data_IF_487325454175
#
_entry.id   IF_487325454175
#
_cell.length_a   1.000
_cell.length_b   1.000
_cell.length_c   1.000
_cell.angle_alpha   90.00
_cell.angle_beta   90.00
_cell.angle_gamma   90.00
#
_symmetry.space_group_name_H-M   'P 1'
#
loop_
_entity.id
_entity.type
_entity.pdbx_description
1 polymer ?
#
# COMPACT_ATOMS: atom_id res chain seq x y z
N UNK A 1 22.11 -0.15 -5.96
CA UNK A 1 21.32 0.32 -4.82
C UNK A 1 20.96 1.95 -5.26
N UNK A 2 21.77 2.93 -5.71
CA UNK A 2 21.43 4.31 -6.35
C UNK A 2 20.89 4.26 -7.97
N UNK A 3 21.10 3.11 -8.61
CA UNK A 3 20.26 3.04 -9.98
C UNK A 3 18.36 2.53 -9.98
N UNK A 4 18.54 1.39 -8.96
CA UNK A 4 17.04 1.45 -8.78
C UNK A 4 16.33 2.33 -8.26
N UNK A 5 16.94 3.59 -7.20
CA UNK A 5 16.39 3.88 -6.50
C UNK A 5 15.77 5.72 -7.85
N UNK A 6 17.22 5.64 -8.76
CA UNK A 6 16.55 6.32 -10.12
C UNK A 6 15.67 6.17 -10.98
N UNK A 7 15.42 5.06 -11.04
CA UNK A 7 14.60 4.48 -12.21
C UNK A 7 13.22 3.75 -11.13
N UNK A 8 12.98 4.03 -9.69
CA UNK A 8 11.81 3.78 -9.17
C UNK A 8 10.91 5.45 -8.75
N UNK A 9 11.53 5.99 -8.87
CA UNK A 9 11.60 7.31 -8.26
C UNK A 9 10.46 8.64 -9.94
N UNK A 10 10.65 7.71 -10.80
CA UNK A 10 9.84 8.25 -11.92
C UNK A 10 8.57 7.20 -12.26
N UNK A 11 9.38 6.12 -12.12
CA UNK A 11 7.88 5.58 -12.28
C UNK A 11 7.05 5.72 -11.24
N UNK A 12 7.17 5.84 -10.26
CA UNK A 12 6.06 6.18 -9.18
C UNK A 12 5.49 7.81 -9.32
N UNK A 13 6.45 8.39 -9.87
CA UNK A 13 5.33 10.09 -10.13
C UNK A 13 4.59 9.40 -11.75
N UNK A 14 4.72 8.63 -12.75
CA UNK A 14 3.68 8.29 -13.48
C UNK A 14 3.06 7.75 -13.09
N UNK A 15 3.01 6.67 -12.55
CA UNK A 15 2.14 5.71 -11.97
C UNK A 15 1.17 6.99 -11.22
N UNK A 16 1.21 7.68 -10.02
CA UNK A 16 0.41 8.80 -9.10
C UNK A 16 -0.07 9.58 -10.39
N UNK A 17 0.42 9.82 -11.44
CA UNK A 17 -0.01 10.31 -12.50
C UNK A 17 -1.43 10.13 -13.24
N UNK A 18 -0.93 8.87 -13.31
CA UNK A 18 -1.91 7.73 -14.03
C UNK A 18 -3.16 7.83 -13.15
N UNK A 19 -3.23 7.46 -11.89
CA UNK A 19 -4.33 7.36 -10.60
C UNK A 19 -5.18 8.19 -10.73
N UNK A 20 -4.18 9.56 -10.75
CA UNK A 20 -4.92 10.84 -10.82
C UNK A 20 -6.09 11.21 -12.17
N UNK A 21 -5.52 10.69 -13.35
CA UNK A 21 -5.98 10.90 -14.29
C UNK A 21 -7.36 10.06 -14.75
N UNK A 22 -7.03 8.85 -13.78
CA UNK A 22 -8.44 7.80 -14.11
C UNK A 22 -9.28 8.07 -13.00
N UNK A 23 -8.83 8.62 -11.78
CA UNK A 23 -10.26 9.35 -11.19
C UNK A 23 -10.50 10.77 -11.44
N UNK A 24 -10.16 11.47 -12.24
CA UNK A 24 -10.77 12.78 -13.12
C UNK A 24 -11.58 12.26 -14.12
N UNK A 25 -11.32 11.27 -14.96
CA UNK A 25 -11.98 10.17 -15.71
C UNK A 25 -13.67 10.08 -15.32
N UNK A 26 -13.63 9.12 -14.26
CA UNK A 26 -14.58 9.02 -13.32
C UNK A 26 -15.93 9.98 -13.46
N UNK A 27 -15.06 11.26 -12.86
CA UNK A 27 -15.92 12.51 -13.29
C UNK A 27 -16.18 12.93 -13.47
N UNK A 28 -15.62 13.11 -14.81
CA UNK A 28 -15.70 13.23 -16.38
C UNK A 28 -16.92 13.40 -16.70
N UNK A 29 -17.40 11.63 -16.92
CA UNK A 29 -18.06 10.55 -17.66
C UNK A 29 -19.35 11.14 -16.95
N UNK A 30 -19.21 10.85 -15.42
CA UNK A 30 -20.67 10.68 -14.85
C UNK A 30 -20.96 12.20 -15.20
N UNK A 31 -20.74 13.42 -15.40
CA UNK A 31 -21.31 14.82 -15.64
C UNK A 31 -21.35 14.93 -16.93
N UNK A 32 -20.65 14.15 -17.18
CA UNK A 32 -21.45 13.65 -19.34
C UNK A 32 -22.15 12.97 -19.42
N UNK A 33 -22.64 12.39 -19.00
CA UNK A 33 -23.91 11.19 -18.65
C UNK A 33 -25.28 12.43 -17.92
N UNK A 34 -24.94 13.06 -16.91
CA UNK A 34 -25.73 13.83 -16.03
C UNK A 34 -26.49 14.53 -17.52
N UNK A 35 -25.49 15.38 -18.16
CA UNK A 35 -25.59 16.91 -18.92
C UNK A 35 -26.45 16.06 -20.03
N UNK A 36 -26.16 14.44 -20.57
CA UNK A 36 -26.91 14.14 -21.80
C UNK A 36 -28.19 13.83 -21.27
N UNK A 37 -28.69 12.80 -19.82
CA UNK A 37 -29.40 12.96 -19.50
C UNK A 37 -30.25 14.13 -19.23
N UNK A 38 -30.05 15.31 -19.51
CA UNK A 38 -30.98 16.60 -19.11
C UNK A 38 -30.81 17.34 -20.68
N UNK A 39 -30.81 16.24 -21.73
CA UNK A 39 -31.64 16.54 -22.85
C UNK A 39 -29.95 17.83 -23.89
N UNK A 40 -29.22 17.90 -23.22
CA UNK A 40 -27.76 18.53 -24.29
C UNK A 40 -27.12 17.74 -24.91
N UNK A 41 -26.30 18.51 -25.82
CA UNK A 41 -25.42 17.50 -26.57
C UNK A 41 -24.43 16.90 -26.09
N UNK A 42 -23.35 16.33 -26.73
CA UNK A 42 -22.16 15.48 -26.01
C UNK A 42 -20.96 16.89 -26.28
N UNK A 43 -20.99 17.62 -27.40
CA UNK A 43 -20.06 18.69 -27.81
C UNK A 43 -20.46 19.80 -26.32
N UNK A 44 -21.77 20.20 -26.09
CA UNK A 44 -22.17 20.91 -24.75
C UNK A 44 -21.65 20.64 -23.46
N UNK A 45 -22.11 18.93 -23.44
CA UNK A 45 -20.92 18.50 -22.29
C UNK A 45 -19.91 18.47 -22.16
N UNK A 46 -19.36 18.26 -23.16
CA UNK A 46 -17.56 18.19 -23.16
C UNK A 46 -17.37 19.84 -23.12
N UNK A 47 -18.04 20.59 -23.46
CA UNK A 47 -17.13 22.18 -22.85
C UNK A 47 -17.55 22.49 -21.43
N UNK A 48 -18.80 21.70 -21.19
CA UNK A 48 -19.15 21.86 -19.70
C UNK A 48 -18.01 21.24 -18.55
N UNK A 49 -17.63 19.87 -18.99
CA UNK A 49 -16.23 19.55 -18.41
C UNK A 49 -15.25 19.91 -18.43
N UNK A 50 -14.88 20.31 -19.55
CA UNK A 50 -13.51 21.50 -19.63
C UNK A 50 -13.58 23.23 -18.60
N UNK A 51 -15.31 23.47 -18.28
CA UNK A 51 -15.14 24.77 -17.57
C UNK A 51 -14.84 24.10 -16.12
N UNK A 52 -15.82 22.81 -15.50
CA UNK A 52 -16.03 22.55 -14.26
C UNK A 52 -14.39 22.31 -14.28
N UNK A 53 -13.23 21.56 -14.79
CA UNK A 53 -11.89 21.82 -14.35
C UNK A 53 -11.88 20.47 -13.77
N UNK A 54 -12.10 19.54 -14.48
CA UNK A 54 -11.61 17.97 -13.92
C UNK A 54 -9.99 17.77 -13.89
N UNK A 55 -8.95 18.42 -13.29
CA UNK A 55 -7.78 17.99 -12.77
C UNK A 55 -7.13 18.18 -14.26
N UNK A 56 -6.07 16.85 -14.34
CA UNK A 56 -5.48 16.33 -15.68
C UNK A 56 -5.66 16.16 -16.65
N UNK A 57 -7.00 15.89 -16.83
CA UNK A 57 -7.96 16.04 -18.21
C UNK A 57 -8.28 16.94 -18.83
N UNK A 58 -8.87 18.05 -18.13
CA UNK A 58 -9.11 19.34 -18.41
C UNK A 58 -8.36 19.48 -19.90
N UNK A 59 -7.30 19.85 -19.97
CA UNK A 59 -6.13 20.31 -21.29
C UNK A 59 -6.40 19.26 -22.20
N UNK A 60 -6.88 17.82 -22.36
CA UNK A 60 -6.80 17.14 -23.31
C UNK A 60 -8.33 16.97 -23.82
N UNK A 61 -9.17 17.34 -22.71
CA UNK A 61 -10.72 17.72 -23.20
C UNK A 61 -10.86 19.04 -24.21
N UNK A 62 -9.94 20.32 -23.58
CA UNK A 62 -10.39 21.09 -24.40
C UNK A 62 -9.63 20.95 -25.48
N UNK A 63 -8.69 20.72 -25.61
CA UNK A 63 -8.25 19.98 -27.19
C UNK A 63 -8.93 18.97 -27.88
N UNK A 64 -9.84 18.30 -27.15
CA UNK A 64 -11.16 17.65 -27.67
C UNK A 64 -12.10 18.54 -28.30
N UNK A 65 -12.76 19.64 -27.48
CA UNK A 65 -13.43 20.92 -27.99
C UNK A 65 -12.85 21.44 -29.62
N UNK A 66 -11.77 22.49 -28.95
CA UNK A 66 -11.09 23.10 -29.75
C UNK A 66 -11.04 22.31 -31.24
N UNK A 67 -11.15 20.87 -31.18
CA UNK A 67 -11.00 19.58 -32.09
C UNK A 67 -12.23 19.92 -33.02
N UNK A 68 -12.86 19.85 -32.28
CA UNK A 68 -14.54 19.62 -32.76
C UNK A 68 -15.01 20.93 -33.66
N UNK A 69 -14.50 21.72 -32.80
CA UNK A 69 -14.90 23.39 -33.42
C UNK A 69 -14.08 23.82 -34.73
N UNK A 70 -12.79 23.01 -34.87
CA UNK A 70 -11.92 23.04 -36.47
C UNK A 70 -13.29 21.84 -36.98
N UNK A 71 -13.82 21.56 -37.14
CA UNK A 71 -14.76 20.55 -38.01
C UNK A 71 -14.05 19.12 -38.06
N UNK A 72 -13.53 19.03 -37.18
CA UNK A 72 -12.73 17.05 -36.78
C UNK A 72 -14.06 16.32 -36.37
N UNK A 73 -14.02 15.34 -37.14
CA UNK A 73 -15.01 14.42 -36.47
C UNK A 73 -14.56 13.72 -34.63
N UNK A 74 -15.84 13.82 -34.22
CA UNK A 74 -16.16 13.25 -32.67
C UNK A 74 -14.96 12.18 -32.77
N UNK A 75 -14.85 11.45 -33.67
CA UNK A 75 -14.25 9.67 -33.50
C UNK A 75 -12.94 9.85 -33.34
N UNK A 76 -12.38 10.98 -34.09
CA UNK A 76 -11.08 11.34 -34.69
C UNK A 76 -10.61 11.88 -33.43
N UNK A 77 -11.10 13.52 -32.73
CA UNK A 77 -10.73 13.90 -32.08
C UNK A 77 -10.77 13.34 -30.71
N UNK A 78 -11.61 12.36 -30.33
CA UNK A 78 -11.27 11.65 -28.82
C UNK A 78 -10.24 10.53 -29.17
N UNK A 79 -10.43 9.72 -30.39
CA UNK A 79 -9.11 8.88 -30.29
C UNK A 79 -7.61 9.41 -29.97
N UNK A 80 -7.34 10.52 -30.59
CA UNK A 80 -6.10 11.90 -30.64
C UNK A 80 -6.50 11.94 -29.21
N UNK A 81 -7.25 11.94 -28.06
CA UNK A 81 -6.78 12.18 -26.75
C UNK A 81 -6.83 11.15 -26.18
N UNK A 82 -7.02 10.06 -26.25
CA UNK A 82 -7.07 8.79 -25.98
C UNK A 82 -5.84 8.53 -26.33
N UNK A 83 -4.72 8.61 -27.36
CA UNK A 83 -3.75 8.10 -27.45
C UNK A 83 -2.66 9.30 -26.93
N UNK A 84 -2.82 10.23 -26.38
CA UNK A 84 -2.34 11.37 -25.81
C UNK A 84 -2.46 11.08 -24.40
N UNK A 85 -2.78 9.90 -23.96
CA UNK A 85 -3.07 9.40 -22.48
C UNK A 85 -2.47 8.33 -22.23
N UNK A 86 -1.29 8.00 -21.21
CA UNK A 86 -0.83 6.90 -21.17
C UNK A 86 -1.50 5.68 -20.03
N UNK A 87 -2.84 6.05 -20.30
CA UNK A 87 -3.86 4.87 -19.64
C UNK A 87 -4.41 3.91 -20.55
N UNK A 88 -3.86 2.85 -20.52
CA UNK A 88 -5.10 1.89 -20.96
C UNK A 88 -6.47 1.90 -20.71
N UNK A 89 -6.75 1.95 -19.51
CA UNK A 89 -8.29 2.20 -18.80
C UNK A 89 -8.77 3.93 -19.94
N UNK A 90 -8.36 4.61 -19.95
CA UNK A 90 -8.94 6.00 -20.51
C UNK A 90 -9.17 5.40 -22.39
N UNK A 91 -8.08 4.58 -22.87
CA UNK A 91 -7.98 4.16 -23.86
C UNK A 91 -9.29 3.41 -24.56
N UNK A 92 -9.63 2.46 -23.88
CA UNK A 92 -10.58 1.07 -23.46
C UNK A 92 -12.20 2.52 -23.63
N UNK A 93 -12.09 2.78 -22.07
CA UNK A 93 -13.29 3.78 -21.84
C UNK A 93 -13.71 5.02 -23.27
N UNK A 94 -12.37 5.54 -23.52
CA UNK A 94 -13.06 6.38 -25.11
C UNK A 94 -13.47 5.85 -26.25
N UNK A 95 -12.95 4.01 -26.70
CA UNK A 95 -13.29 3.28 -27.54
C UNK A 95 -14.86 3.25 -27.37
N UNK A 96 -15.29 2.66 -26.24
CA UNK A 96 -16.62 2.33 -25.76
C UNK A 96 -17.58 3.48 -26.21
N UNK A 97 -16.86 4.86 -25.66
CA UNK A 97 -17.75 6.34 -25.82
C UNK A 97 -17.98 6.16 -27.60
N UNK A 98 -16.57 5.79 -28.78
CA UNK A 98 -16.98 6.20 -29.75
C UNK A 98 -17.93 5.51 -30.43
N UNK A 99 -17.88 4.15 -29.98
CA UNK A 99 -18.94 2.64 -30.17
C UNK A 99 -20.04 3.18 -29.99
N UNK A 100 -20.70 3.77 -29.22
CA UNK A 100 -21.58 4.27 -28.58
C UNK A 100 -22.61 5.53 -29.29
N UNK A 101 -21.74 6.14 -29.47
CA UNK A 101 -22.08 7.32 -30.25
C UNK A 101 -22.54 6.80 -31.96
N UNK A 102 -22.21 5.92 -32.04
CA UNK A 102 -21.93 5.65 -33.57
C UNK A 102 -22.91 4.53 -33.58
N UNK A 103 -23.16 3.95 -32.61
CA UNK A 103 -24.72 2.67 -32.38
C UNK A 103 -25.65 3.21 -32.31
N UNK A 104 -25.62 4.73 -31.86
CA UNK A 104 -26.83 5.54 -31.40
C UNK A 104 -27.35 5.02 -30.07
N UNK A 105 -26.96 3.74 -29.25
CA UNK A 105 -27.14 3.62 -28.19
C UNK A 105 -26.67 4.35 -27.05
N UNK A 106 -27.67 4.63 -26.11
CA UNK A 106 -28.31 5.63 -25.02
C UNK A 106 -26.53 6.12 -24.71
N UNK A 107 -25.98 6.89 -25.04
CA UNK A 107 -24.54 7.62 -24.41
C UNK A 107 -24.64 7.64 -23.40
N UNK A 108 -25.59 8.34 -23.12
CA UNK A 108 -25.53 8.74 -21.33
C UNK A 108 -25.88 7.80 -20.59
N UNK A 109 -26.95 6.77 -20.52
CA UNK A 109 -26.87 5.39 -20.49
C UNK A 109 -25.37 4.55 -20.37
N UNK A 110 -24.28 4.00 -21.30
CA UNK A 110 -23.12 3.79 -21.44
C UNK A 110 -22.48 4.96 -20.84
N UNK A 111 -22.19 5.94 -20.54
CA UNK A 111 -21.58 6.60 -19.74
C UNK A 111 -21.71 6.60 -17.88
N UNK A 112 -22.63 6.64 -17.99
CA UNK A 112 -23.12 5.88 -16.50
C UNK A 112 -22.68 4.69 -15.54
N UNK A 113 -22.95 3.90 -16.51
CA UNK A 113 -22.45 2.21 -16.48
C UNK A 113 -20.97 2.05 -16.30
N UNK A 114 -20.22 2.53 -17.40
CA UNK A 114 -18.56 3.30 -17.23
C UNK A 114 -18.30 3.52 -15.80
N UNK A 115 -18.48 5.13 -15.54
CA UNK A 115 -18.71 5.78 -14.41
C UNK A 115 -19.12 4.98 -13.06
N UNK A 116 -19.79 4.45 -13.04
CA UNK A 116 -20.06 2.89 -12.10
C UNK A 116 -19.27 1.78 -11.84
N UNK A 117 -19.03 1.30 -13.07
CA UNK A 117 -18.04 0.59 -12.91
C UNK A 117 -16.17 1.00 -12.38
N UNK A 118 -16.52 1.96 -13.12
CA UNK A 118 -14.65 2.79 -12.81
C UNK A 118 -15.25 2.89 -11.23
N UNK A 119 -16.06 2.99 -10.52
CA UNK A 119 -15.94 3.71 -9.38
C UNK A 119 -15.69 2.40 -8.39
N UNK A 120 -16.58 1.45 -8.59
CA UNK A 120 -16.41 0.20 -7.70
C UNK A 120 -14.91 -0.65 -8.23
N UNK A 121 -14.29 0.29 -9.30
CA UNK A 121 -13.41 -0.44 -9.30
C UNK A 121 -12.19 0.35 -8.37
N UNK A 122 -11.77 1.80 -8.42
CA UNK A 122 -11.72 2.27 -7.57
C UNK A 122 -11.81 2.11 -6.39
N UNK A 123 -13.62 1.94 -5.54
CA UNK A 123 -13.80 1.40 -4.18
C UNK A 123 -12.87 -0.30 -4.20
N UNK A 124 -13.22 -1.29 -5.13
CA UNK A 124 -12.06 -2.46 -4.33
C UNK A 124 -10.64 -2.64 -4.54
N UNK A 125 -10.10 -1.65 -4.84
CA UNK A 125 -8.78 -1.10 -5.03
C UNK A 125 -8.13 -0.72 -3.36
N UNK A 126 -8.92 0.45 -3.58
CA UNK A 126 -8.86 1.65 -1.84
C UNK A 126 -9.12 -0.05 -0.98
N UNK A 127 -10.20 -0.77 -0.81
CA UNK A 127 -10.36 -1.31 0.09
C UNK A 127 -9.35 -2.86 0.27
N UNK A 128 -8.94 -3.36 -1.14
CA UNK A 128 -7.50 -3.86 -1.29
C UNK A 128 -6.60 -3.36 -0.20
N UNK A 129 -5.86 -2.21 -0.77
CA UNK A 129 -4.76 -1.22 -0.16
C UNK A 129 -4.94 -1.12 1.22
N UNK A 130 -6.19 -1.09 2.04
CA UNK A 130 -6.55 -0.39 3.55
C UNK A 130 -6.35 -2.05 3.87
N UNK A 131 -7.15 -3.05 3.84
CA UNK A 131 -6.70 -4.44 3.99
C UNK A 131 -5.31 -5.18 4.16
N UNK A 132 -4.80 -4.90 3.45
CA UNK A 132 -3.49 -5.19 3.09
C UNK A 132 -2.84 -4.87 3.92
N UNK A 133 -2.85 -3.60 4.03
CA UNK A 133 -1.74 -2.34 5.17
C UNK A 133 -2.36 -2.88 6.95
N UNK A 134 -3.84 -3.14 6.94
CA UNK A 134 -3.51 -3.39 8.35
C UNK A 134 -3.71 -4.77 8.55
N UNK A 135 -3.51 -5.64 7.78
CA UNK A 135 -3.15 -7.29 8.00
C UNK A 135 -1.36 -6.96 8.05
N UNK A 136 -0.55 -6.45 6.99
CA UNK A 136 1.00 -5.93 7.54
C UNK A 136 1.43 -5.45 8.47
N UNK A 137 0.43 -4.18 9.28
CA UNK A 137 0.48 -3.87 10.73
C UNK A 137 0.18 -4.83 11.64
N UNK A 138 -0.44 -5.86 11.91
CA UNK A 138 -0.91 -6.65 12.66
C UNK A 138 0.39 -7.61 13.09
N UNK A 139 0.88 -7.88 11.30
CA UNK A 139 2.10 -8.50 11.64
C UNK A 139 3.45 -8.34 12.39
N UNK A 140 3.63 -6.97 11.81
CA UNK A 140 4.95 -5.96 12.33
C UNK A 140 4.31 -5.52 14.05
N UNK A 141 3.39 -5.77 14.25
CA UNK A 141 3.11 -5.42 15.56
C UNK A 141 2.96 -6.72 16.77
N UNK A 142 2.66 -7.50 16.03
CA UNK A 142 3.11 -8.65 16.83
C UNK A 142 4.66 -9.48 17.31
N UNK A 143 5.35 -9.21 15.75
CA UNK A 143 6.87 -9.44 15.55
C UNK A 143 8.15 -8.63 16.37
N UNK A 144 7.37 -7.29 16.46
CA UNK A 144 8.66 -6.40 16.47
C UNK A 144 7.82 -5.76 18.28
N UNK A 145 6.72 -6.18 18.72
CA UNK A 145 6.74 -5.84 19.87
C UNK A 145 6.25 -6.60 20.84
N UNK A 146 5.28 -7.74 20.69
CA UNK A 146 4.41 -8.66 21.06
C UNK A 146 5.80 -9.75 21.98
N UNK A 147 6.32 -10.55 20.29
CA UNK A 147 7.35 -11.58 20.61
C UNK A 147 8.55 -11.23 21.34
N UNK A 148 9.11 -10.25 20.69
CA UNK A 148 10.34 -9.54 21.83
C UNK A 148 10.22 -9.09 23.50
N UNK A 149 8.73 -8.77 23.42
CA UNK A 149 8.60 -8.31 25.06
C UNK A 149 8.16 -9.78 25.71
N UNK A 150 7.82 -10.84 25.33
CA UNK A 150 7.23 -11.90 25.91
C UNK A 150 8.51 -13.04 26.47
N UNK A 151 9.88 -13.16 24.91
CA UNK A 151 11.00 -13.29 25.31
C UNK A 151 11.80 -12.48 26.21
N UNK A 152 11.57 -11.79 26.09
CA UNK A 152 12.54 -10.55 26.97
C UNK A 152 11.97 -11.01 28.72
N UNK A 153 11.02 -11.31 29.00
CA UNK A 153 10.44 -11.77 30.34
C UNK A 153 10.61 -12.89 30.48
N UNK A 154 10.43 -13.98 29.63
CA UNK A 154 10.92 -15.62 29.95
C UNK A 154 12.68 -15.30 30.13
N UNK A 155 13.04 -14.78 29.48
CA UNK A 155 14.96 -14.92 29.84
C UNK A 155 14.98 -14.10 31.02
N UNK A 156 14.36 -13.04 31.36
CA UNK A 156 14.58 -12.99 32.98
C UNK A 156 14.11 -13.13 33.76
N UNK A 157 13.04 -14.24 34.11
CA UNK A 157 12.58 -15.39 34.92
C UNK A 157 13.64 -16.12 35.04
N UNK A 158 13.95 -17.11 33.54
CA UNK A 158 15.30 -17.72 33.89
C UNK A 158 16.60 -17.55 34.61
N UNK A 159 16.61 -16.32 34.11
CA UNK A 159 17.78 -15.52 35.13
C UNK A 159 18.23 -15.44 36.71
N UNK A 160 16.46 -15.14 36.82
CA UNK A 160 16.39 -15.16 38.26
C UNK A 160 16.27 -16.05 38.82
N UNK A 161 15.70 -17.35 38.47
CA UNK A 161 15.65 -18.73 38.66
C UNK A 161 16.94 -19.14 39.16
N UNK A 162 17.86 -19.21 38.44
CA UNK A 162 19.83 -19.31 38.32
C UNK A 162 19.86 -18.69 39.07
N UNK A 163 20.13 -17.71 39.63
CA UNK A 163 20.40 -16.79 40.34
C UNK A 163 19.82 -17.05 42.08
N UNK A 164 18.78 -17.37 42.28
CA UNK A 164 18.12 -17.51 43.46
C UNK A 164 18.26 -18.99 43.69
N UNK A 165 18.98 -19.82 42.72
CA UNK A 165 19.53 -21.12 43.23
C UNK A 165 20.78 -20.98 43.71
N UNK A 166 21.70 -19.79 43.44
CA UNK A 166 22.85 -19.96 44.17
C UNK A 166 22.87 -20.02 46.01
N UNK A 167 23.40 -20.72 46.16
CA UNK A 167 23.78 -20.89 47.75
C UNK A 167 22.69 -22.18 48.37
N UNK A 168 21.82 -22.51 47.95
CA UNK A 168 21.23 -23.75 48.09
C UNK A 168 21.14 -25.06 46.81
N UNK A 169 22.19 -25.12 45.93
CA UNK A 169 22.54 -25.94 45.13
C UNK A 169 24.05 -26.21 45.05
N UNK A 170 24.25 -27.26 45.37
CA UNK A 170 26.31 -27.89 44.69
C UNK A 170 26.67 -26.69 43.39
N UNK A 171 27.44 -26.66 43.96
CA UNK A 171 28.49 -25.39 42.61
C UNK A 171 28.38 -26.28 41.48
N UNK A 172 28.79 -27.30 41.08
CA UNK A 172 28.74 -27.81 39.90
C UNK A 172 27.51 -27.97 39.45
N UNK A 173 26.14 -28.11 39.81
CA UNK A 173 24.94 -27.74 39.51
C UNK A 173 24.16 -26.73 39.03
N UNK A 174 24.86 -25.69 39.88
CA UNK A 174 24.91 -23.91 39.61
C UNK A 174 25.56 -23.85 38.10
N UNK A 175 26.29 -23.97 38.12
CA UNK A 175 27.58 -23.67 36.94
C UNK A 175 26.76 -24.32 35.45
N UNK A 176 26.14 -25.90 35.17
CA UNK A 176 25.46 -26.23 34.53
C UNK A 176 24.02 -25.28 34.43
N UNK A 177 23.41 -24.62 34.99
CA UNK A 177 21.95 -24.08 35.30
C UNK A 177 22.94 -23.03 34.67
N UNK A 178 23.85 -22.22 34.52
CA UNK A 178 24.09 -20.94 34.37
C UNK A 178 24.41 -21.25 32.44
N UNK A 179 25.23 -21.90 32.52
CA UNK A 179 25.29 -21.84 31.04
C UNK A 179 24.44 -22.95 29.92
N UNK A 180 23.24 -23.81 30.84
CA UNK A 180 21.67 -23.74 30.20
C UNK A 180 21.02 -22.30 30.23
N UNK A 181 21.30 -21.29 30.73
CA UNK A 181 20.40 -20.26 30.79
C UNK A 181 21.16 -19.14 29.55
N UNK A 182 22.53 -18.93 29.48
CA UNK A 182 23.30 -18.92 28.35
C UNK A 182 22.87 -19.02 26.83
N UNK A 183 22.47 -20.76 27.21
CA UNK A 183 22.28 -20.99 25.36
C UNK A 183 20.76 -21.06 24.96
N UNK A 184 19.66 -21.11 26.52
CA UNK A 184 18.09 -20.45 26.18
C UNK A 184 18.47 -19.02 25.69
N UNK A 185 19.30 -18.31 26.30
CA UNK A 185 18.92 -16.93 25.30
C UNK A 185 19.40 -16.68 24.27
N UNK A 186 20.68 -17.62 23.63
CA UNK A 186 21.24 -17.30 22.47
C UNK A 186 19.96 -17.94 21.75
N UNK A 187 19.50 -19.43 21.77
CA UNK A 187 18.31 -19.51 20.55
C UNK A 187 17.00 -18.44 20.65
N UNK A 188 17.17 -17.46 22.11
CA UNK A 188 15.59 -16.67 21.62
C UNK A 188 16.54 -15.77 20.77
N UNK A 189 17.15 -15.51 20.83
CA UNK A 189 18.16 -14.27 20.24
C UNK A 189 18.20 -14.42 18.21
N UNK A 190 18.37 -15.99 18.17
CA UNK A 190 18.13 -16.43 17.11
C UNK A 190 16.97 -16.62 16.47
N UNK A 191 16.24 -17.22 17.46
CA UNK A 191 14.58 -17.07 16.65
C UNK A 191 13.91 -16.07 16.77
N UNK A 192 14.26 -14.85 17.53
CA UNK A 192 13.76 -12.81 17.03
C UNK A 192 14.29 -12.72 15.87
N UNK A 193 15.24 -13.17 15.66
CA UNK A 193 16.40 -12.59 14.03
C UNK A 193 15.20 -13.49 12.83
N UNK A 194 15.42 -14.81 13.23
CA UNK A 194 14.35 -15.17 12.10
C UNK A 194 13.26 -15.23 11.60
N UNK A 195 12.29 -15.23 12.94
CA UNK A 195 10.98 -14.32 12.56
C UNK A 195 11.18 -12.73 12.04
N UNK A 196 11.92 -11.84 12.71
CA UNK A 196 11.97 -9.91 12.30
C UNK A 196 12.52 -10.83 10.61
N UNK A 197 13.22 -11.87 10.21
CA UNK A 197 13.52 -11.83 8.72
C UNK A 197 12.41 -11.83 7.91
N UNK A 198 12.19 -13.25 8.50
CA UNK A 198 10.58 -13.89 8.12
C UNK A 198 9.33 -12.77 7.58
N UNK A 199 8.98 -11.88 8.60
CA UNK A 199 8.33 -10.71 9.03
C UNK A 199 8.48 -9.56 7.77
N UNK A 200 10.25 -9.51 7.64
CA UNK A 200 10.13 -8.56 6.88
C UNK A 200 9.90 -8.88 5.54
N UNK A 201 10.27 -10.19 4.73
CA UNK A 201 9.67 -10.85 3.67
C UNK A 201 8.73 -10.30 3.76
N UNK A 202 7.67 -10.83 4.47
CA UNK A 202 5.93 -11.07 4.19
C UNK A 202 5.57 -9.56 4.21
N UNK A 203 5.97 -8.56 5.01
CA UNK A 203 5.76 -7.19 5.00
C UNK A 203 6.07 -7.05 3.63
N UNK A 204 7.19 -6.65 3.09
CA UNK A 204 7.62 -6.14 1.52
C UNK A 204 6.53 -6.84 0.72
N UNK A 205 6.22 -8.22 0.20
CA UNK A 205 5.50 -9.09 -0.30
C UNK A 205 4.31 -8.34 -0.50
N UNK A 206 3.53 -8.33 1.15
CA UNK A 206 2.44 -7.63 0.99
C UNK A 206 2.01 -6.16 0.77
N UNK A 207 2.85 -5.22 1.76
CA UNK A 207 2.57 -3.65 0.95
C UNK A 207 3.25 -3.18 -0.73
N UNK A 208 4.28 -4.16 -1.14
CA UNK A 208 4.95 -3.70 -2.98
C UNK A 208 4.91 -4.71 -3.62
N UNK A 209 4.45 -5.71 -3.14
CA UNK A 209 4.03 -7.16 -4.18
C UNK A 209 6.13 -7.64 -4.68
N UNK A 210 6.50 -6.96 -4.18
CA UNK A 210 8.41 -7.22 -4.54
C UNK A 210 8.98 -8.11 -2.98
N UNK A 211 9.75 -9.16 -3.03
CA UNK A 211 10.43 -9.37 -2.43
C UNK A 211 11.76 -8.63 -1.63
N UNK A 212 11.93 -7.95 -3.13
CA UNK A 212 13.42 -7.46 -2.69
C UNK A 212 13.46 -6.15 -1.73
N UNK A 213 12.47 -5.72 -2.04
CA UNK A 213 12.41 -4.15 -0.82
C UNK A 213 12.57 -4.90 0.73
N UNK A 214 12.36 -5.84 0.87
CA UNK A 214 12.33 -6.57 2.51
C UNK A 214 13.81 -6.04 2.88
N UNK A 215 14.88 -5.54 2.07
CA UNK A 215 16.06 -5.34 2.80
C UNK A 215 16.07 -3.81 3.55
N UNK A 216 15.04 -3.28 3.23
CA UNK A 216 14.43 -2.09 3.85
C UNK A 216 13.93 -2.31 4.88
N UNK A 217 13.02 -2.98 5.23
CA UNK A 217 11.84 -2.85 6.25
C UNK A 217 13.29 -3.83 6.68
N UNK A 218 13.91 -4.84 6.86
CA UNK A 218 14.58 -5.54 8.07
C UNK A 218 15.33 -4.52 9.14
N UNK A 219 16.56 -3.86 8.79
CA UNK A 219 16.92 -3.14 9.82
C UNK A 219 16.06 -2.51 10.86
N UNK A 220 15.26 -1.78 10.41
CA UNK A 220 14.30 -0.97 10.84
C UNK A 220 13.61 -1.89 12.30
N UNK A 221 12.69 -3.13 11.57
CA UNK A 221 12.43 -3.99 12.50
C UNK A 221 13.21 -4.84 13.45
N UNK A 222 14.47 -4.97 13.02
CA UNK A 222 15.23 -5.33 13.87
C UNK A 222 15.85 -4.79 15.09
N UNK A 223 16.05 -3.31 14.54
CA UNK A 223 16.38 -2.20 15.48
C UNK A 223 15.29 -2.39 16.41
N UNK A 224 14.14 -2.35 16.15
CA UNK A 224 12.77 -2.05 17.02
C UNK A 224 12.47 -3.28 17.76
N UNK A 225 12.68 -4.44 17.51
CA UNK A 225 12.37 -5.81 18.23
C UNK A 225 13.37 -6.18 19.37
N UNK A 226 15.16 -5.51 19.00
CA UNK A 226 15.71 -5.89 19.99
C UNK A 226 16.11 -4.46 20.82
N UNK A 227 15.45 -3.48 20.82
CA UNK A 227 15.33 -2.61 21.40
C UNK A 227 14.07 -2.83 22.37
N UNK A 228 13.38 -3.88 21.78
CA UNK A 228 11.93 -3.77 22.83
C UNK A 228 12.18 -5.06 23.94
N UNK A 229 13.06 -6.07 23.41
CA UNK A 229 13.63 -7.22 23.79
C UNK A 229 14.61 -6.93 25.07
N UNK A 230 15.31 -5.97 24.78
CA UNK A 230 16.14 -5.18 25.56
C UNK A 230 15.20 -4.70 26.76
N UNK A 231 15.06 -3.47 26.44
CA UNK A 231 13.89 -2.81 27.30
C UNK A 231 13.10 -3.66 28.20
N UNK A 232 12.22 -4.83 27.66
CA UNK A 232 11.60 -6.35 28.58
C UNK A 232 12.35 -6.49 29.52
N UNK A 233 14.08 -7.29 28.95
CA UNK A 233 14.75 -7.45 29.85
C UNK A 233 15.23 -6.57 31.21
N UNK A 234 15.57 -5.37 31.02
CA UNK A 234 15.51 -4.22 31.74
C UNK A 234 14.50 -4.25 32.76
N UNK A 235 13.14 -4.20 32.02
CA UNK A 235 11.57 -3.56 33.16
C UNK A 235 11.58 -4.68 33.90
N UNK A 236 11.85 -6.28 33.49
CA UNK A 236 11.49 -7.69 33.83
C UNK A 236 12.36 -7.75 35.38
N UNK A 237 13.91 -7.13 34.90
CA UNK A 237 14.73 -7.14 36.12
C UNK A 237 14.76 -6.25 37.03
N UNK A 238 14.15 -5.08 36.60
CA UNK A 238 13.98 -3.97 37.76
C UNK A 238 12.48 -4.43 38.42
N UNK A 239 11.44 -5.12 38.01
CA UNK A 239 10.21 -5.41 38.53
C UNK A 239 10.15 -6.34 39.30
N UNK A 240 11.44 -7.57 39.21
CA UNK A 240 11.59 -8.98 39.80
C UNK A 240 12.82 -8.50 40.84
N UNK A 241 13.77 -7.82 40.21
CA UNK A 241 14.94 -7.50 41.10
C UNK A 241 14.97 -6.95 42.47
N UNK A 242 13.29 -5.98 42.46
CA UNK A 242 12.86 -5.21 43.70
C UNK A 242 12.23 -6.05 44.21
N UNK A 243 11.99 -7.08 44.30
CA UNK A 243 11.02 -8.30 45.09
C UNK A 243 12.39 -9.41 45.87
N UNK A 244 13.57 -9.44 45.36
CA UNK A 244 14.81 -9.85 46.11
C UNK A 244 15.55 -9.28 46.92
#
# INVERSE_FOLDING_TARGET
MLADLCIGFPYFQAVKRIESVEASLVDALKQMSDTLKAGSTYESSLREIVVSGHGPLQTGFAQVVRKLEEGENFETAMKSFADSVDSTLVKRTVSLVVESVRSGAGLAEVLDDIAEDLRAMQRINRERKSSTLMQSMLLVTAAAFVAPLIFGFVSTILGVLSGAAAGSVPAEVLAQSVQATALISLLIEAYLFIEILATSVMVSLMREGRPGKSIIYLPILLFIAFGVYALSKALGKALIGGIV
#
